data_IF_164338667426
#
_entry.id   IF_164338667426
#
_cell.length_a   1.000
_cell.length_b   1.000
_cell.length_c   1.000
_cell.angle_alpha   90.00
_cell.angle_beta   90.00
_cell.angle_gamma   90.00
#
_symmetry.space_group_name_H-M   'P 1'
#
loop_
_entity.id
_entity.type
_entity.pdbx_description
1 polymer ?
#
# COMPACT_ATOMS: atom_id res chain seq x y z
N UNK A 1 51.92 -34.59 -53.42
CA UNK A 1 51.48 -33.29 -53.98
C UNK A 1 50.32 -33.51 -52.86
N UNK A 2 49.93 -31.83 -52.82
CA UNK A 2 49.15 -31.15 -52.12
C UNK A 2 47.66 -31.85 -52.34
N UNK A 3 47.25 -31.69 -51.28
CA UNK A 3 45.64 -31.58 -51.26
C UNK A 3 45.53 -30.70 -49.92
N UNK A 4 44.33 -29.61 -50.54
CA UNK A 4 44.24 -27.82 -50.18
C UNK A 4 42.54 -28.11 -49.25
N UNK A 5 42.87 -27.55 -48.32
CA UNK A 5 41.43 -27.11 -47.22
C UNK A 5 39.96 -27.11 -48.27
N UNK A 6 38.81 -26.77 -47.47
CA UNK A 6 37.96 -26.03 -47.92
C UNK A 6 36.47 -26.14 -47.11
N UNK A 7 36.83 -25.79 -45.08
CA UNK A 7 35.28 -25.25 -44.46
C UNK A 7 35.07 -24.42 -44.88
N UNK A 8 33.66 -24.22 -45.61
CA UNK A 8 33.08 -23.33 -45.54
C UNK A 8 32.32 -22.57 -44.41
N UNK A 9 33.10 -21.51 -43.78
CA UNK A 9 32.36 -20.55 -42.52
C UNK A 9 30.84 -19.76 -42.90
N UNK A 10 29.83 -20.10 -42.72
CA UNK A 10 28.59 -18.78 -43.04
C UNK A 10 28.90 -17.68 -42.33
N UNK A 11 29.72 -16.89 -42.81
CA UNK A 11 29.39 -15.50 -41.71
C UNK A 11 28.36 -14.99 -41.66
N UNK A 12 27.54 -14.94 -40.88
CA UNK A 12 26.06 -13.94 -40.65
C UNK A 12 26.54 -12.55 -40.53
N UNK A 13 26.12 -11.86 -41.31
CA UNK A 13 26.86 -10.29 -41.07
C UNK A 13 25.07 -9.87 -40.53
N UNK A 14 25.24 -9.46 -39.22
CA UNK A 14 24.55 -9.06 -38.15
C UNK A 14 24.45 -7.64 -38.51
N UNK A 15 23.46 -7.08 -39.32
CA UNK A 15 23.38 -4.91 -39.96
C UNK A 15 23.15 -5.32 -38.60
N UNK A 16 23.64 -4.54 -37.40
CA UNK A 16 23.11 -3.47 -36.59
C UNK A 16 22.41 -1.96 -37.19
N UNK A 17 21.22 -1.97 -37.30
CA UNK A 17 20.74 -0.93 -37.03
C UNK A 17 20.53 -0.21 -36.26
N UNK A 18 20.82 1.23 -36.61
CA UNK A 18 21.35 2.48 -35.20
C UNK A 18 19.97 2.37 -34.93
N UNK A 19 19.62 2.31 -33.16
CA UNK A 19 18.65 2.41 -32.69
C UNK A 19 18.74 4.16 -32.34
N UNK A 20 18.70 5.28 -33.07
CA UNK A 20 18.14 6.36 -32.63
C UNK A 20 17.93 6.63 -31.16
N UNK A 21 18.84 7.26 -30.82
CA UNK A 21 18.44 7.79 -29.14
C UNK A 21 17.19 9.13 -29.07
N UNK A 22 16.13 8.36 -28.32
CA UNK A 22 15.29 9.96 -28.62
C UNK A 22 15.66 11.09 -27.43
N UNK A 23 15.30 12.49 -28.03
CA UNK A 23 16.34 13.21 -27.36
C UNK A 23 14.60 14.22 -26.87
N UNK A 24 14.37 14.22 -25.22
CA UNK A 24 13.82 14.88 -24.76
C UNK A 24 13.51 16.44 -25.01
N UNK A 25 14.55 17.08 -25.18
CA UNK A 25 14.71 18.56 -25.29
C UNK A 25 14.55 19.10 -26.74
N UNK A 26 14.25 18.35 -27.60
CA UNK A 26 13.23 18.50 -29.06
C UNK A 26 12.06 18.03 -28.79
N UNK A 27 11.97 16.93 -27.98
CA UNK A 27 10.34 16.21 -27.85
C UNK A 27 9.95 17.72 -27.42
N UNK A 28 10.15 18.25 -25.73
CA UNK A 28 9.77 19.85 -25.33
C UNK A 28 9.25 20.46 -26.64
N UNK A 29 10.63 20.94 -27.25
CA UNK A 29 10.31 22.11 -28.06
C UNK A 29 8.97 22.16 -29.09
N UNK A 30 8.72 20.38 -29.89
CA UNK A 30 8.10 20.45 -31.15
C UNK A 30 6.16 19.98 -29.63
N UNK A 31 6.94 19.45 -28.55
CA UNK A 31 5.29 19.32 -27.50
C UNK A 31 4.45 20.56 -28.05
N UNK A 32 4.95 22.08 -27.73
CA UNK A 32 3.74 22.80 -28.11
C UNK A 32 2.72 22.96 -29.13
N UNK A 33 2.69 22.10 -30.46
CA UNK A 33 1.81 21.89 -31.31
C UNK A 33 0.44 21.30 -30.33
N UNK A 34 0.87 20.13 -29.21
CA UNK A 34 0.02 19.26 -28.64
C UNK A 34 -0.87 20.15 -27.31
N UNK A 35 -0.37 21.59 -26.57
CA UNK A 35 -0.69 21.72 -25.69
C UNK A 35 -1.95 22.12 -25.77
N UNK A 36 -2.49 22.43 -26.96
CA UNK A 36 -3.68 23.14 -26.81
C UNK A 36 -5.29 22.12 -27.02
N UNK A 37 -4.64 21.13 -26.82
CA UNK A 37 -5.82 19.92 -26.18
C UNK A 37 -5.11 19.16 -24.86
N UNK A 38 -3.88 18.64 -25.55
CA UNK A 38 -3.49 18.04 -23.90
C UNK A 38 -2.58 18.37 -22.92
N UNK A 39 -2.56 20.09 -23.24
CA UNK A 39 -1.92 20.81 -21.97
C UNK A 39 -0.63 21.36 -21.93
N UNK A 40 -0.07 22.31 -21.71
CA UNK A 40 1.70 22.67 -21.31
C UNK A 40 2.07 21.56 -20.73
N UNK A 41 1.27 20.67 -19.71
CA UNK A 41 2.43 19.86 -19.55
C UNK A 41 1.85 18.22 -19.71
N UNK A 42 1.33 18.40 -20.76
CA UNK A 42 0.47 16.73 -21.14
C UNK A 42 -0.67 16.13 -19.74
N UNK A 43 -1.44 17.16 -19.49
CA UNK A 43 -2.41 16.96 -18.89
C UNK A 43 -3.72 17.32 -19.78
N UNK A 44 -4.43 17.01 -20.10
CA UNK A 44 -5.70 17.19 -20.89
C UNK A 44 -6.67 17.95 -20.54
N UNK A 45 -6.75 19.04 -21.33
CA UNK A 45 -8.07 19.86 -21.15
C UNK A 45 -9.14 19.45 -20.70
N UNK A 46 -9.62 18.61 -21.66
CA UNK A 46 -11.73 17.78 -20.82
C UNK A 46 -10.96 15.97 -20.70
N UNK A 47 -12.26 15.28 -20.60
CA UNK A 47 -11.56 14.26 -20.78
C UNK A 47 -11.70 13.37 -22.23
N UNK A 48 -12.10 14.23 -23.17
CA UNK A 48 -11.96 13.95 -24.86
C UNK A 48 -10.44 13.94 -25.00
N UNK A 49 -9.32 14.77 -24.43
CA UNK A 49 -7.95 14.79 -24.97
C UNK A 49 -7.45 13.97 -23.28
N UNK A 50 -6.73 12.75 -23.73
CA UNK A 50 -6.12 12.35 -22.67
C UNK A 50 -4.64 12.53 -22.16
N UNK A 51 -4.71 12.54 -21.18
CA UNK A 51 -3.42 12.72 -20.24
C UNK A 51 -2.33 12.20 -20.96
N UNK A 52 -1.24 12.50 -21.59
CA UNK A 52 -0.10 12.36 -21.85
C UNK A 52 1.14 12.15 -20.64
N UNK A 53 1.32 13.23 -19.99
CA UNK A 53 2.34 12.90 -19.09
C UNK A 53 2.40 12.09 -18.21
N UNK A 54 3.38 11.15 -17.99
CA UNK A 54 3.87 10.26 -17.51
C UNK A 54 3.52 8.66 -18.11
N UNK A 55 2.69 8.81 -19.33
CA UNK A 55 2.45 8.01 -20.05
C UNK A 55 3.91 7.14 -20.85
N UNK A 56 3.56 5.58 -20.72
CA UNK A 56 4.62 4.65 -21.22
C UNK A 56 5.10 4.99 -22.71
N UNK A 57 6.53 5.59 -22.38
CA UNK A 57 6.93 6.13 -24.00
C UNK A 57 6.37 4.93 -25.65
N UNK A 58 6.61 3.64 -25.19
CA UNK A 58 6.45 2.93 -26.23
C UNK A 58 4.55 2.98 -26.78
N UNK A 59 4.06 3.09 -25.55
CA UNK A 59 2.68 3.78 -25.95
C UNK A 59 2.00 4.60 -26.36
N UNK A 60 2.34 5.99 -26.12
CA UNK A 60 2.61 7.34 -27.22
C UNK A 60 3.22 7.22 -28.03
N UNK A 61 4.16 6.49 -28.51
CA UNK A 61 5.02 6.56 -30.15
C UNK A 61 4.03 5.39 -30.66
N UNK A 62 3.44 4.03 -29.92
CA UNK A 62 2.70 3.46 -30.77
C UNK A 62 1.47 4.38 -31.29
N UNK A 63 0.97 4.90 -30.92
CA UNK A 63 -0.48 5.87 -31.30
C UNK A 63 -0.03 6.44 -32.13
N UNK A 64 0.74 7.52 -31.60
CA UNK A 64 1.10 8.89 -32.75
C UNK A 64 1.32 7.96 -34.19
N UNK A 65 1.95 6.56 -34.39
CA UNK A 65 2.05 5.93 -35.69
C UNK A 65 0.86 5.43 -35.88
N UNK A 66 0.51 4.82 -35.15
CA UNK A 66 -1.37 4.11 -35.71
C UNK A 66 -2.03 4.91 -36.12
N UNK A 67 -2.28 7.27 -35.71
CA UNK A 67 -2.97 7.71 -35.68
C UNK A 67 -1.98 8.11 -37.24
N UNK A 68 -1.03 7.76 -37.72
CA UNK A 68 -0.62 9.14 -38.82
C UNK A 68 -0.58 7.73 -39.74
N UNK A 69 -0.72 6.56 -39.37
CA UNK A 69 -0.96 5.16 -40.47
C UNK A 69 -2.16 5.01 -40.85
N UNK A 70 -3.17 5.68 -39.84
CA UNK A 70 -5.17 5.27 -40.16
C UNK A 70 -5.19 4.06 -39.05
N UNK A 71 -4.64 3.38 -39.13
CA UNK A 71 -4.59 2.00 -37.97
C UNK A 71 -5.86 2.36 -36.82
N UNK A 72 -5.24 3.61 -36.42
CA UNK A 72 -6.15 4.54 -35.80
C UNK A 72 -7.16 5.85 -36.15
N UNK A 73 -8.45 5.96 -35.91
CA UNK A 73 -9.37 6.74 -36.72
C UNK A 73 -9.30 7.91 -35.71
N UNK A 74 -9.15 9.10 -35.78
CA UNK A 74 -9.67 10.74 -35.30
C UNK A 74 -9.35 10.96 -36.04
N UNK A 75 -10.18 12.32 -36.81
CA UNK A 75 -9.52 13.67 -37.54
C UNK A 75 -8.77 14.22 -37.43
N UNK A 76 -9.08 14.82 -36.08
CA UNK A 76 -8.45 15.96 -34.90
C UNK A 76 -6.87 15.38 -34.82
N UNK A 77 -6.21 13.92 -34.28
CA UNK A 77 -5.25 13.19 -34.38
C UNK A 77 -4.55 13.25 -35.40
N UNK A 78 -5.58 12.60 -36.72
CA UNK A 78 -4.88 13.05 -37.79
C UNK A 78 -4.05 13.29 -38.27
N UNK A 79 -5.00 14.71 -38.52
CA UNK A 79 -4.44 15.86 -38.75
C UNK A 79 -2.89 16.86 -37.74
N UNK A 80 -3.44 16.11 -36.57
CA UNK A 80 -2.48 16.39 -35.89
C UNK A 80 -0.28 15.88 -35.83
N UNK A 81 -0.93 14.37 -36.57
CA UNK A 81 0.58 13.83 -36.78
C UNK A 81 0.79 13.69 -38.25
N UNK A 82 0.11 14.20 -39.19
CA UNK A 82 0.22 14.45 -40.57
C UNK A 82 1.81 14.66 -40.61
N UNK A 83 2.05 15.99 -40.40
CA UNK A 83 3.24 16.78 -40.23
C UNK A 83 4.49 15.92 -39.47
N UNK A 84 4.29 15.15 -38.50
CA UNK A 84 5.26 14.46 -37.64
C UNK A 84 5.98 13.73 -38.18
N UNK A 85 7.39 13.24 -38.24
CA UNK A 85 8.49 12.42 -38.76
C UNK A 85 8.26 11.14 -37.60
N UNK A 86 9.09 10.51 -38.12
CA UNK A 86 9.51 9.04 -36.92
C UNK A 86 10.42 9.83 -35.99
N UNK A 87 11.47 10.79 -35.84
CA UNK A 87 12.21 10.76 -34.93
C UNK A 87 11.08 11.84 -34.10
N UNK A 88 10.26 13.15 -34.48
CA UNK A 88 10.06 13.57 -33.83
C UNK A 88 8.57 13.57 -33.04
N UNK A 89 7.88 12.14 -33.67
CA UNK A 89 6.83 10.86 -32.64
C UNK A 89 7.46 10.06 -31.58
N UNK A 90 9.11 9.95 -32.04
CA UNK A 90 9.81 9.34 -30.70
C UNK A 90 10.31 10.44 -29.38
N UNK A 91 10.94 11.63 -29.91
CA UNK A 91 10.92 12.74 -29.13
C UNK A 91 10.06 13.04 -28.31
N UNK A 92 8.81 13.26 -29.07
CA UNK A 92 7.52 13.60 -28.51
C UNK A 92 6.99 12.42 -27.39
N UNK A 93 6.96 11.11 -27.80
CA UNK A 93 7.10 9.94 -26.66
C UNK A 93 7.87 9.78 -25.69
N UNK A 94 9.24 10.37 -25.34
CA UNK A 94 10.12 10.52 -24.45
C UNK A 94 9.89 11.60 -24.13
N UNK A 95 9.69 12.69 -24.21
CA UNK A 95 8.98 13.93 -23.80
C UNK A 95 8.22 13.74 -22.53
N UNK A 96 6.57 13.49 -23.22
CA UNK A 96 5.60 12.95 -22.17
C UNK A 96 5.83 11.87 -21.31
N UNK A 97 6.34 10.88 -21.79
CA UNK A 97 6.92 10.08 -20.83
C UNK A 97 7.42 10.31 -19.47
N UNK A 98 8.45 11.55 -19.34
CA UNK A 98 9.14 12.45 -18.56
C UNK A 98 8.66 13.14 -17.88
N UNK A 99 7.15 13.04 -18.07
CA UNK A 99 6.72 14.37 -17.60
C UNK A 99 5.91 13.91 -16.02
N UNK A 100 5.22 14.19 -15.17
CA UNK A 100 4.76 13.76 -14.07
C UNK A 100 3.45 13.42 -14.37
N UNK A 101 2.63 12.12 -14.59
CA UNK A 101 1.36 11.72 -14.33
C UNK A 101 0.28 12.17 -13.70
N UNK A 102 -0.72 12.77 -13.72
CA UNK A 102 -2.36 13.25 -13.00
C UNK A 102 -2.79 11.92 -12.72
N UNK A 103 -3.05 11.61 -11.91
CA UNK A 103 -3.88 10.37 -11.22
C UNK A 103 -5.10 11.26 -11.46
N UNK A 104 -6.16 10.83 -12.32
CA UNK A 104 -7.08 11.93 -12.40
C UNK A 104 -8.02 11.61 -10.79
N UNK A 105 -7.92 13.32 -10.06
CA UNK A 105 -8.35 13.82 -8.88
C UNK A 105 -9.93 14.14 -9.41
N UNK A 106 -10.23 14.20 -10.35
CA UNK A 106 -11.43 14.85 -10.83
C UNK A 106 -12.95 13.91 -10.47
N UNK A 107 -12.50 12.70 -10.25
CA UNK A 107 -13.60 11.60 -10.01
C UNK A 107 -14.03 12.18 -8.59
N UNK A 108 -15.09 12.86 -8.72
CA UNK A 108 -15.60 13.25 -6.83
C UNK A 108 -15.60 12.05 -6.52
N UNK A 109 -15.08 11.84 -5.49
CA UNK A 109 -15.27 10.57 -4.06
C UNK A 109 -16.54 11.17 -4.15
N UNK A 110 -17.51 10.13 -4.09
CA UNK A 110 -18.80 9.82 -3.31
C UNK A 110 -18.98 9.74 -1.96
N UNK A 111 -19.40 10.97 -1.15
CA UNK A 111 -19.35 10.77 0.64
C UNK A 111 -20.84 10.29 0.70
N UNK A 112 -21.42 9.45 1.27
CA UNK A 112 -22.30 9.26 1.94
C UNK A 112 -22.25 9.15 3.60
N UNK A 113 -22.67 9.83 4.32
CA UNK A 113 -23.32 9.84 5.74
C UNK A 113 -24.22 8.72 6.14
N UNK A 114 -23.82 7.82 7.03
CA UNK A 114 -24.37 7.17 7.55
C UNK A 114 -24.84 7.60 9.19
N UNK A 115 -26.32 6.85 9.21
CA UNK A 115 -27.03 7.77 10.94
C UNK A 115 -26.10 6.17 11.52
N UNK A 116 -25.59 6.59 12.79
CA UNK A 116 -25.39 4.94 13.76
C UNK A 116 -25.21 6.16 15.07
N UNK A 117 -24.52 5.06 16.20
CA UNK A 117 -24.91 5.24 17.60
C UNK A 117 -23.75 5.63 17.58
N UNK A 118 -22.22 5.94 17.18
CA UNK A 118 -20.77 6.15 17.38
C UNK A 118 -20.73 7.52 17.89
N UNK A 119 -20.06 7.33 19.08
CA UNK A 119 -19.97 9.04 19.29
C UNK A 119 -18.41 9.30 19.97
N UNK A 120 -17.92 10.13 20.23
CA UNK A 120 -16.93 10.23 20.18
C UNK A 120 -16.42 9.96 21.77
N UNK A 121 -17.10 9.84 22.25
CA UNK A 121 -16.45 8.54 23.83
C UNK A 121 -16.05 7.48 23.22
N UNK A 122 -16.70 7.32 22.45
CA UNK A 122 -16.14 5.77 21.78
C UNK A 122 -15.14 5.60 20.90
N UNK A 123 -14.99 7.25 19.73
CA UNK A 123 -13.51 7.48 18.82
C UNK A 123 -13.10 8.57 19.28
N UNK A 124 -12.79 8.72 20.27
CA UNK A 124 -12.06 10.41 20.29
C UNK A 124 -10.87 10.46 19.45
N UNK A 125 -9.92 9.87 18.60
CA UNK A 125 -9.79 10.04 17.72
C UNK A 125 -10.24 9.05 16.30
N UNK A 126 -9.96 9.87 15.28
CA UNK A 126 -10.60 9.57 13.80
C UNK A 126 -10.02 8.38 13.84
N UNK A 127 -11.18 7.29 13.31
CA UNK A 127 -10.69 6.04 13.23
C UNK A 127 -11.56 5.42 11.64
N UNK A 128 -10.43 4.89 10.79
CA UNK A 128 -10.77 4.45 8.90
C UNK A 128 -10.67 3.14 8.96
N UNK A 129 -11.54 2.64 8.60
CA UNK A 129 -12.19 1.20 8.21
C UNK A 129 -12.06 0.82 6.70
N UNK A 130 -10.96 -0.60 5.87
CA UNK A 130 -11.08 -0.70 4.55
C UNK A 130 -11.89 -1.37 4.59
N UNK A 131 -13.27 -1.71 3.80
CA UNK A 131 -14.01 -2.40 3.48
C UNK A 131 -14.25 -3.01 2.64
N UNK A 132 -13.31 -4.18 2.22
CA UNK A 132 -12.56 -5.19 1.39
C UNK A 132 -13.52 -5.26 0.12
N UNK A 133 -14.96 -5.85 0.23
CA UNK A 133 -15.61 -6.37 -0.60
C UNK A 133 -16.04 -5.55 -1.30
N UNK A 134 -16.83 -4.14 -0.62
CA UNK A 134 -17.60 -3.00 -0.86
C UNK A 134 -16.61 -2.09 -1.90
N UNK A 135 -15.16 -2.10 -1.44
CA UNK A 135 -13.95 -0.96 -1.89
C UNK A 135 -14.57 0.43 -1.39
N UNK A 136 -14.98 0.28 -0.45
CA UNK A 136 -14.99 2.04 0.57
C UNK A 136 -13.80 1.72 1.48
N UNK A 137 -13.89 2.97 1.82
CA UNK A 137 -13.44 3.36 3.41
C UNK A 137 -14.76 3.56 4.21
N UNK A 138 -14.41 3.38 5.17
CA UNK A 138 -15.70 4.52 6.55
C UNK A 138 -14.57 4.58 7.65
N UNK A 139 -15.36 5.88 7.96
CA UNK A 139 -14.56 6.60 8.84
C UNK A 139 -15.56 6.45 10.75
N UNK A 140 -15.07 6.97 11.56
CA UNK A 140 -15.58 7.25 12.94
C UNK A 140 -14.64 8.62 13.65
N UNK A 141 -15.54 9.34 14.41
CA UNK A 141 -17.09 9.66 14.97
C UNK A 141 -18.07 9.89 13.67
N UNK A 142 -17.30 10.13 12.42
CA UNK A 142 -18.10 11.19 11.49
C UNK A 142 -18.86 10.25 10.70
N UNK A 143 -18.86 9.17 10.69
CA UNK A 143 -19.60 8.03 9.89
C UNK A 143 -20.13 8.36 8.64
N UNK A 144 -18.82 8.85 8.01
CA UNK A 144 -18.40 8.91 6.58
C UNK A 144 -18.12 7.36 5.42
N UNK A 145 -19.09 7.50 4.65
CA UNK A 145 -18.54 5.86 3.68
C UNK A 145 -17.94 6.95 2.61
N UNK A 146 -16.49 7.13 1.90
CA UNK A 146 -15.70 7.25 1.08
C UNK A 146 -15.57 6.20 0.13
N UNK A 147 -15.99 6.33 -1.70
CA UNK A 147 -15.83 5.67 -2.21
C UNK A 147 -14.46 5.53 -2.84
N UNK A 148 -14.08 3.89 -2.57
CA UNK A 148 -12.51 3.90 -3.37
C UNK A 148 -12.52 2.92 -4.36
N UNK A 149 -11.80 1.92 -4.25
CA UNK A 149 -11.19 0.90 -5.07
C UNK A 149 -11.52 -0.13 -4.80
N UNK A 150 -11.18 -1.17 -6.09
CA UNK A 150 -11.58 -2.40 -5.73
C UNK A 150 -11.05 -3.41 -4.87
N UNK A 151 -11.01 -3.98 -3.80
CA UNK A 151 -10.33 -4.98 -2.70
C UNK A 151 -9.30 -3.91 -1.72
N UNK A 152 -10.12 -3.12 -1.46
CA UNK A 152 -9.37 -2.02 -0.26
C UNK A 152 -9.36 -2.51 0.94
N UNK A 153 -7.90 -2.83 1.00
CA UNK A 153 -7.35 -3.83 2.16
C UNK A 153 -7.01 -2.81 3.36
N UNK A 154 -5.39 -3.03 3.22
CA UNK A 154 -4.62 -2.02 4.39
C UNK A 154 -5.18 -0.74 4.48
N UNK A 155 -5.53 0.05 5.23
CA UNK A 155 -5.93 1.45 5.32
C UNK A 155 -4.58 1.75 6.50
N UNK A 156 -3.83 3.27 6.57
CA UNK A 156 -2.89 3.69 7.16
C UNK A 156 -3.70 5.27 7.14
N UNK A 157 -3.18 6.24 8.48
CA UNK A 157 -3.25 7.41 8.36
C UNK A 157 -1.78 8.06 8.87
N UNK A 158 -1.94 9.39 7.90
CA UNK A 158 -0.88 10.16 8.38
C UNK A 158 -0.72 10.94 9.66
N UNK A 159 0.45 10.85 10.61
CA UNK A 159 0.58 11.42 12.00
C UNK A 159 -0.21 12.68 11.56
N UNK A 160 0.13 13.54 11.59
CA UNK A 160 -0.65 14.74 11.40
C UNK A 160 -2.35 14.69 10.85
N UNK A 161 -2.61 13.99 10.78
CA UNK A 161 -4.18 13.33 10.43
C UNK A 161 -4.98 13.69 9.33
N UNK A 162 -3.85 14.20 7.77
CA UNK A 162 -4.63 15.30 6.97
C UNK A 162 -4.51 14.06 5.75
N UNK A 163 -3.91 13.24 5.56
CA UNK A 163 -4.25 12.16 4.50
C UNK A 163 -4.23 10.39 4.63
N UNK A 164 -5.44 9.73 4.11
CA UNK A 164 -5.68 8.19 4.28
C UNK A 164 -4.94 7.69 3.03
N UNK A 165 -4.54 6.50 3.16
CA UNK A 165 -3.79 5.60 2.48
C UNK A 165 -4.47 4.34 2.48
N UNK A 166 -5.23 3.48 1.41
CA UNK A 166 -5.67 1.97 1.18
C UNK A 166 -4.72 1.49 0.01
N UNK A 167 -4.09 0.77 -0.11
CA UNK A 167 -4.03 -0.62 -0.86
C UNK A 167 -4.67 -1.54 -1.79
N UNK A 168 -5.12 -1.57 -3.20
CA UNK A 168 -5.81 -2.17 -3.65
C UNK A 168 -4.76 -3.24 -4.36
N UNK A 169 -4.83 -4.68 -3.83
CA UNK A 169 -3.94 -5.99 -4.45
C UNK A 169 -4.17 -5.97 -5.73
N UNK A 170 -5.77 -6.05 -6.30
CA UNK A 170 -5.83 -6.60 -7.40
C UNK A 170 -5.66 -5.97 -8.39
N UNK A 171 -5.74 -4.35 -8.44
CA UNK A 171 -4.85 -3.25 -9.27
C UNK A 171 -3.48 -2.75 -8.95
N UNK A 172 -2.96 -3.42 -8.11
CA UNK A 172 -0.97 -2.99 -7.69
C UNK A 172 -1.30 -1.27 -7.49
N UNK A 173 -2.05 -0.81 -6.93
CA UNK A 173 -2.17 0.79 -6.33
C UNK A 173 -2.46 0.80 -5.29
N UNK A 174 -2.03 2.23 -4.77
CA UNK A 174 -2.40 2.69 -2.81
C UNK A 174 -3.12 4.24 -3.39
N UNK A 175 -4.82 4.32 -2.82
CA UNK A 175 -5.49 5.46 -2.97
C UNK A 175 -5.03 6.35 -1.92
N UNK A 176 -4.99 7.24 -1.99
CA UNK A 176 -4.70 8.34 -1.24
C UNK A 176 -5.74 9.19 -0.89
N UNK A 177 -6.37 9.46 0.21
CA UNK A 177 -7.36 10.47 0.72
C UNK A 177 -7.15 11.76 1.18
N UNK A 178 -7.84 12.95 1.32
CA UNK A 178 -7.89 13.85 2.09
C UNK A 178 -8.77 13.50 3.27
N UNK A 179 -8.09 13.13 4.23
CA UNK A 179 -8.78 12.83 5.83
C UNK A 179 -9.66 13.15 6.32
N UNK A 180 -10.07 14.70 5.47
CA UNK A 180 -11.11 15.53 6.65
C UNK A 180 -12.44 15.13 5.58
N UNK A 181 -12.43 15.55 4.05
CA UNK A 181 -13.96 15.42 3.61
C UNK A 181 -13.90 13.80 2.46
N UNK A 182 -12.88 12.70 2.74
CA UNK A 182 -12.31 11.79 2.09
C UNK A 182 -12.24 12.12 0.53
N UNK A 183 -11.75 13.23 -0.09
CA UNK A 183 -11.50 13.26 -1.58
C UNK A 183 -10.64 12.41 -1.87
N UNK A 184 -10.54 11.82 -2.77
CA UNK A 184 -9.33 11.10 -3.65
C UNK A 184 -8.98 12.28 -4.25
N UNK A 185 -6.96 11.82 -3.17
CA UNK A 185 -6.09 12.69 -4.09
C UNK A 185 -4.44 12.31 -4.84
N UNK A 186 -4.75 10.78 -4.82
CA UNK A 186 -4.26 10.29 -5.96
C UNK A 186 -4.77 8.37 -5.95
N UNK A 187 -4.08 7.40 -7.44
CA UNK A 187 -4.25 6.57 -6.57
C UNK A 187 -2.76 6.54 -7.87
N UNK A 188 -1.94 5.42 -6.55
CA UNK A 188 -0.46 5.36 -6.53
C UNK A 188 0.23 3.80 -7.03
N UNK A 189 0.98 3.92 -8.23
CA UNK A 189 0.84 2.49 -8.95
C UNK A 189 2.04 2.01 -7.97
N UNK A 190 2.18 0.72 -7.55
CA UNK A 190 3.15 0.27 -6.69
C UNK A 190 3.59 -1.20 -7.26
N UNK A 191 4.51 -1.94 -6.55
CA UNK A 191 4.34 -3.55 -6.93
C UNK A 191 3.44 -3.95 -6.50
N UNK A 192 3.26 -5.34 -7.16
CA UNK A 192 2.75 -6.43 -7.31
C UNK A 192 1.84 -7.03 -5.68
N UNK A 193 0.90 -7.20 -5.63
CA UNK A 193 -0.19 -7.56 -4.87
C UNK A 193 0.03 -6.75 -3.57
N UNK A 194 0.15 -5.60 -3.35
CA UNK A 194 0.05 -5.10 -2.44
C UNK A 194 -0.45 -5.14 -1.03
N UNK A 195 0.14 -5.46 0.50
CA UNK A 195 -0.70 -5.76 1.49
C UNK A 195 -0.74 -4.84 2.17
N UNK A 196 0.08 -4.49 3.41
CA UNK A 196 0.95 -3.79 4.68
C UNK A 196 1.05 -2.16 3.54
N UNK A 197 0.36 -1.45 4.28
CA UNK A 197 0.92 0.31 4.18
C UNK A 197 1.10 0.83 4.77
N UNK A 198 1.69 1.51 5.40
CA UNK A 198 2.58 2.55 6.86
C UNK A 198 3.45 3.69 6.22
N UNK A 199 2.83 4.71 7.58
CA UNK A 199 3.07 5.75 7.49
C UNK A 199 4.40 5.67 8.11
N UNK A 200 5.53 6.87 7.42
CA UNK A 200 7.22 6.92 8.82
C UNK A 200 6.53 7.78 9.32
N UNK A 201 6.90 7.62 11.41
CA UNK A 201 6.73 8.64 11.97
C UNK A 201 6.90 10.17 11.71
N UNK A 202 7.67 10.02 10.73
CA UNK A 202 7.60 12.57 10.88
C UNK A 202 6.65 12.65 9.38
N UNK A 203 5.84 11.67 8.41
CA UNK A 203 4.44 11.88 8.07
C UNK A 203 5.02 11.73 6.36
N UNK A 204 6.21 11.91 5.98
CA UNK A 204 6.81 12.10 4.68
C UNK A 204 6.67 11.21 3.65
N UNK A 205 6.74 9.59 4.24
CA UNK A 205 7.07 8.44 3.65
C UNK A 205 5.81 7.62 3.81
N UNK A 206 5.41 6.73 2.86
CA UNK A 206 4.39 5.58 3.01
C UNK A 206 5.16 4.80 2.39
N UNK A 207 5.34 3.38 3.32
CA UNK A 207 6.06 2.09 3.28
C UNK A 207 5.16 0.80 2.51
N UNK A 208 4.74 0.85 1.40
CA UNK A 208 4.19 -0.65 0.79
C UNK A 208 4.97 -2.23 0.65
N UNK A 209 4.22 -2.57 1.59
CA UNK A 209 4.50 -4.43 1.31
C UNK A 209 4.17 -5.19 0.05
N UNK A 210 4.88 -5.35 -1.10
CA UNK A 210 4.43 -5.86 -2.36
C UNK A 210 4.38 -7.42 -2.17
N UNK A 211 3.90 -7.90 -1.71
CA UNK A 211 3.89 -9.06 -1.66
C UNK A 211 4.05 -10.36 -3.09
N UNK A 212 3.55 -9.84 -3.86
CA UNK A 212 3.86 -10.69 -4.86
C UNK A 212 5.06 -9.93 -6.23
N UNK A 213 5.74 -8.83 -5.75
CA UNK A 213 6.75 -8.79 -6.09
C UNK A 213 8.55 -8.56 -5.41
N UNK A 214 8.21 -9.32 -4.24
CA UNK A 214 9.22 -9.02 -2.88
C UNK A 214 9.65 -7.68 -2.76
N UNK A 215 9.35 -6.53 -2.75
CA UNK A 215 9.62 -5.35 -2.55
C UNK A 215 8.91 -4.29 -1.77
N UNK A 216 9.43 -3.63 -1.40
CA UNK A 216 8.51 -2.69 -0.78
C UNK A 216 8.89 -1.40 -1.78
N UNK A 217 7.46 -1.03 -1.65
CA UNK A 217 7.38 0.42 -2.54
C UNK A 217 7.73 2.08 -1.39
N UNK A 218 8.46 2.79 -1.61
CA UNK A 218 8.49 3.62 -0.95
C UNK A 218 8.03 5.09 -1.21
N UNK A 219 6.97 5.40 -0.55
CA UNK A 219 5.98 6.38 -1.53
C UNK A 219 6.28 7.79 -1.14
N UNK A 220 6.58 8.70 -1.51
CA UNK A 220 6.76 10.37 -0.96
C UNK A 220 5.28 10.64 -1.08
N UNK A 221 4.85 11.14 0.20
CA UNK A 221 3.14 11.23 0.07
C UNK A 221 3.30 13.10 -0.05
N UNK A 222 4.50 13.72 -0.49
CA UNK A 222 4.40 15.38 -1.10
C UNK A 222 4.22 14.97 -2.47
N UNK A 223 4.87 14.06 -3.28
CA UNK A 223 4.89 13.84 -4.89
C UNK A 223 3.46 12.82 -5.03
N UNK A 224 2.98 11.69 -4.04
CA UNK A 224 2.31 10.76 -4.43
C UNK A 224 2.46 10.00 -4.98
N UNK A 225 3.78 9.40 -5.39
CA UNK A 225 4.97 8.58 -6.24
C UNK A 225 5.94 7.87 -5.59
N UNK A 226 6.06 6.85 -6.10
CA UNK A 226 6.82 5.83 -5.88
C UNK A 226 8.04 6.77 -6.03
N UNK A 227 8.92 6.73 -4.92
CA UNK A 227 10.35 7.55 -4.58
C UNK A 227 11.46 6.17 -4.72
N UNK A 228 11.51 5.44 -4.21
CA UNK A 228 12.77 4.50 -3.90
C UNK A 228 11.57 2.66 -3.93
N UNK A 229 12.32 1.78 -4.55
CA UNK A 229 11.89 0.33 -4.25
C UNK A 229 12.88 -0.54 -3.13
N UNK A 230 12.74 -1.05 -2.37
CA UNK A 230 13.57 -2.06 -1.38
C UNK A 230 13.59 -2.99 -1.94
N UNK A 231 14.15 -3.87 -1.88
CA UNK A 231 14.06 -5.34 -2.33
C UNK A 231 14.59 -5.62 -0.93
N UNK A 232 13.57 -7.11 -0.92
CA UNK A 232 12.90 -7.98 0.22
C UNK A 232 12.74 -9.32 0.25
N UNK A 233 12.89 -10.05 1.12
CA UNK A 233 12.75 -11.59 0.85
C UNK A 233 10.98 -12.00 0.67
N UNK A 234 11.11 -13.02 0.05
CA UNK A 234 9.66 -13.63 -0.39
C UNK A 234 8.25 -12.93 0.75
N UNK A 235 7.17 -12.55 0.18
CA UNK A 235 6.11 -12.38 1.15
C UNK A 235 6.21 -11.51 1.91
N UNK A 236 6.75 -10.04 1.57
CA UNK A 236 6.38 -8.96 2.36
C UNK A 236 5.12 -8.86 2.94
N UNK A 237 4.82 -8.41 3.86
CA UNK A 237 3.29 -8.85 4.06
C UNK A 237 2.86 -7.59 5.06
N UNK A 238 3.57 -6.87 5.85
CA UNK A 238 3.25 -5.42 7.05
C UNK A 238 4.18 -5.16 7.68
N UNK A 239 4.79 -3.71 7.61
CA UNK A 239 5.54 -2.95 8.09
C UNK A 239 5.10 -2.63 9.67
N UNK A 240 6.47 -2.23 10.16
CA UNK A 240 6.23 -1.48 11.70
C UNK A 240 7.02 -0.79 12.17
N UNK A 241 7.43 1.05 12.04
CA UNK A 241 8.31 1.50 12.03
C UNK A 241 8.94 1.46 13.40
N UNK A 242 10.38 1.81 14.07
CA UNK A 242 10.55 2.62 15.01
C UNK A 242 9.88 4.03 15.45
N UNK A 243 9.81 4.30 16.54
CA UNK A 243 9.48 5.74 17.34
C UNK A 243 10.26 6.92 16.52
N UNK A 244 11.62 6.39 16.59
CA UNK A 244 12.44 7.56 15.86
C UNK A 244 12.34 7.26 14.40
N UNK A 245 11.90 6.81 13.89
CA UNK A 245 11.71 6.42 12.32
C UNK A 245 12.80 5.67 11.77
N UNK A 246 14.10 5.57 12.46
CA UNK A 246 15.18 4.99 11.57
C UNK A 246 15.30 3.66 11.66
N UNK A 247 14.89 2.96 12.03
CA UNK A 247 15.04 1.60 11.74
C UNK A 247 13.04 1.06 11.10
N UNK A 248 12.71 0.04 9.92
CA UNK A 248 11.33 -0.41 9.90
C UNK A 248 11.17 -1.97 10.01
N UNK A 249 10.53 -2.55 10.61
CA UNK A 249 10.62 -4.17 10.61
C UNK A 249 9.52 -4.77 9.61
N UNK A 250 9.55 -5.55 8.52
CA UNK A 250 8.60 -6.31 8.28
C UNK A 250 8.24 -7.90 8.04
N UNK A 251 7.18 -8.21 8.26
CA UNK A 251 6.75 -9.35 8.03
C UNK A 251 6.94 -9.89 6.88
N UNK A 252 7.74 -11.13 6.68
CA UNK A 252 8.30 -12.21 5.70
C UNK A 252 7.64 -13.28 5.48
N UNK A 253 6.16 -13.22 4.97
CA UNK A 253 5.35 -14.15 4.94
C UNK A 253 5.61 -15.43 4.40
N UNK A 254 6.66 -15.28 3.12
CA UNK A 254 7.21 -16.33 2.65
C UNK A 254 7.66 -17.39 3.66
N UNK A 255 8.24 -16.80 4.20
CA UNK A 255 9.65 -17.25 5.03
C UNK A 255 9.34 -17.35 6.76
N UNK A 256 10.17 -17.78 8.14
CA UNK A 256 9.91 -17.55 9.23
C UNK A 256 10.79 -16.87 9.84
N UNK A 257 10.47 -15.44 9.13
CA UNK A 257 11.42 -13.87 10.36
C UNK A 257 10.82 -12.52 9.64
N UNK A 258 11.69 -11.76 10.32
CA UNK A 258 10.98 -10.61 10.23
C UNK A 258 12.36 -9.82 9.25
N UNK A 259 12.44 -9.01 8.58
CA UNK A 259 13.50 -8.26 7.93
C UNK A 259 13.45 -6.87 8.48
N UNK A 260 14.50 -6.40 8.43
CA UNK A 260 15.20 -5.41 9.40
C UNK A 260 15.63 -4.04 8.20
N UNK A 261 14.95 -3.36 7.79
CA UNK A 261 15.20 -2.11 7.16
C UNK A 261 15.57 -1.12 7.64
N UNK A 262 16.96 -0.15 7.17
CA UNK A 262 17.03 1.12 7.54
C UNK A 262 16.64 1.87 6.38
N UNK A 263 16.04 3.11 7.19
CA UNK A 263 14.76 3.95 6.50
C UNK A 263 15.72 4.84 5.99
N UNK A 264 17.11 5.42 6.31
CA UNK A 264 17.61 6.22 5.39
C UNK A 264 18.73 5.73 4.23
N UNK A 265 18.21 4.61 4.73
CA UNK A 265 19.56 4.27 3.32
C UNK A 265 18.55 3.15 2.24
N UNK A 266 17.28 3.09 2.55
CA UNK A 266 16.21 2.59 1.83
C UNK A 266 16.93 1.04 1.65
N UNK A 267 17.08 0.35 2.72
CA UNK A 267 17.87 -0.79 2.01
C UNK A 267 16.87 -1.56 3.38
N UNK A 268 16.94 -3.02 3.36
CA UNK A 268 17.16 -4.40 3.84
C UNK A 268 18.30 -4.80 5.08
N UNK A 269 18.62 -5.04 5.78
CA UNK A 269 19.92 -4.99 6.25
C UNK A 269 20.35 -6.31 6.65
N UNK A 270 18.91 -6.75 7.17
CA UNK A 270 19.12 -8.35 7.62
C UNK A 270 17.77 -9.14 8.17
N UNK A 271 17.32 -10.26 8.08
CA UNK A 271 16.40 -11.13 8.29
C UNK A 271 16.84 -11.41 9.95
N UNK A 272 15.53 -11.44 10.78
CA UNK A 272 15.69 -11.87 12.07
C UNK A 272 14.69 -13.06 11.94
N UNK A 273 15.63 -14.36 12.17
CA UNK A 273 14.47 -15.96 12.05
C UNK A 273 13.96 -15.38 13.48
N UNK A 274 12.53 -16.24 13.22
CA UNK A 274 11.78 -16.53 14.12
C UNK A 274 11.21 -18.17 14.52
N UNK A 275 12.10 -18.60 15.41
CA UNK A 275 11.58 -19.80 15.85
C UNK A 275 10.58 -20.50 16.48
N UNK A 276 9.64 -21.56 15.87
CA UNK A 276 8.19 -21.74 16.00
C UNK A 276 6.80 -21.16 15.47
N UNK A 277 7.55 -20.26 14.55
CA UNK A 277 6.18 -19.57 13.83
C UNK A 277 6.47 -19.88 12.02
N UNK A 278 5.57 -19.93 11.50
CA UNK A 278 5.88 -20.00 10.08
C UNK A 278 4.85 -18.81 9.19
N UNK A 279 5.55 -18.50 8.37
CA UNK A 279 4.27 -17.30 7.45
C UNK A 279 4.40 -15.91 8.58
N UNK A 280 5.25 -15.42 8.99
CA UNK A 280 4.84 -14.22 9.71
C UNK A 280 3.65 -13.23 9.46
N UNK A 281 2.43 -12.72 9.69
CA UNK A 281 1.84 -11.84 9.06
C UNK A 281 2.23 -10.42 9.53
N UNK A 282 1.83 -10.39 10.61
CA UNK A 282 1.65 -9.01 11.29
C UNK A 282 2.43 -8.86 12.81
N UNK A 283 2.76 -7.79 12.48
CA UNK A 283 3.87 -7.52 13.92
C UNK A 283 3.57 -5.82 14.35
N UNK A 284 3.55 -6.16 15.87
CA UNK A 284 3.75 -4.50 16.65
C UNK A 284 4.73 -4.98 18.02
N UNK A 285 5.44 -3.66 18.20
CA UNK A 285 6.62 -3.65 19.66
C UNK A 285 5.93 -3.15 20.77
N UNK A 286 6.63 -3.78 21.83
CA UNK A 286 6.31 -2.82 22.81
C UNK A 286 6.82 -1.70 22.91
N UNK A 287 6.39 -0.96 24.31
CA UNK A 287 6.66 0.53 24.49
C UNK A 287 8.13 0.64 24.34
N UNK A 288 8.88 0.19 24.69
CA UNK A 288 10.14 0.22 25.02
C UNK A 288 11.03 -0.38 23.16
N UNK A 289 10.24 -0.45 22.61
CA UNK A 289 10.74 -1.08 21.12
C UNK A 289 11.79 -2.16 21.06
N UNK A 290 12.26 -2.86 22.27
CA UNK A 290 12.91 -4.38 22.40
C UNK A 290 12.29 -5.66 22.01
N UNK A 291 11.26 -5.40 22.11
CA UNK A 291 10.36 -7.03 21.98
C UNK A 291 9.29 -6.67 20.86
N UNK A 292 9.37 -7.40 19.96
CA UNK A 292 8.25 -7.84 19.23
C UNK A 292 7.65 -8.85 19.39
N UNK A 293 6.21 -8.73 18.90
CA UNK A 293 4.87 -9.59 18.93
C UNK A 293 4.92 -9.57 17.61
N UNK A 294 5.12 -11.33 17.04
CA UNK A 294 5.07 -11.40 15.64
C UNK A 294 4.24 -12.26 15.29
N UNK A 295 2.83 -12.70 14.92
CA UNK A 295 1.77 -12.93 14.69
C UNK A 295 1.84 -13.74 13.58
N UNK A 296 1.71 -14.99 13.23
CA UNK A 296 1.69 -15.76 12.67
C UNK A 296 0.52 -15.63 11.22
N UNK A 297 0.38 -16.60 10.52
CA UNK A 297 -0.85 -16.55 9.69
C UNK A 297 -1.79 -17.71 9.94
N UNK A 298 -1.55 -18.67 10.94
CA UNK A 298 -2.05 -20.04 11.26
C UNK A 298 -2.78 -19.61 12.77
N UNK A 299 -1.75 -19.60 14.10
CA UNK A 299 -2.76 -19.87 15.43
C UNK A 299 -1.15 -19.46 16.57
N UNK A 300 -0.30 -18.79 15.80
CA UNK A 300 1.01 -18.31 17.15
C UNK A 300 0.95 -16.65 17.27
N UNK A 301 1.58 -16.47 18.05
CA UNK A 301 1.97 -15.16 18.48
C UNK A 301 3.88 -15.30 18.81
N UNK A 302 4.66 -14.98 18.94
CA UNK A 302 5.81 -14.77 18.99
C UNK A 302 6.48 -13.42 19.42
N UNK A 303 6.87 -13.97 20.94
CA UNK A 303 7.48 -12.35 21.52
C UNK A 303 9.02 -12.88 21.15
N UNK A 304 9.73 -11.97 20.69
CA UNK A 304 11.01 -11.93 20.09
C UNK A 304 11.92 -10.81 20.81
N UNK A 305 12.78 -11.23 20.95
CA UNK A 305 13.93 -9.84 21.61
C UNK A 305 14.39 -9.79 20.34
N UNK A 306 14.33 -8.06 20.32
CA UNK A 306 14.98 -7.60 18.77
C UNK A 306 16.36 -6.97 19.25
N UNK A 307 16.96 -6.94 20.26
CA UNK A 307 18.56 -7.20 20.43
C UNK A 307 19.05 -8.09 19.97
N UNK A 308 18.57 -9.40 20.71
CA UNK A 308 19.32 -10.74 20.68
C UNK A 308 18.77 -11.87 19.68
N UNK A 309 17.87 -11.26 18.76
CA UNK A 309 17.00 -11.97 17.74
C UNK A 309 16.58 -13.78 18.39
N UNK A 310 16.51 -13.86 19.97
CA UNK A 310 15.64 -14.56 20.28
C UNK A 310 14.40 -14.98 20.55
N UNK A 311 13.82 -16.24 20.32
CA UNK A 311 12.28 -15.86 20.42
C UNK A 311 12.23 -16.29 22.45
N UNK A 312 11.20 -15.76 23.32
CA UNK A 312 11.13 -15.48 24.44
C UNK A 312 10.39 -16.53 24.60
N UNK A 313 9.24 -16.58 23.94
CA UNK A 313 7.97 -17.56 24.14
C UNK A 313 7.10 -17.64 22.66
N UNK A 314 6.37 -18.74 22.34
CA UNK A 314 5.39 -18.92 21.14
C UNK A 314 4.38 -19.11 21.87
N UNK A 315 3.55 -18.36 21.94
CA UNK A 315 1.65 -17.72 22.61
C UNK A 315 0.95 -18.95 21.52
N UNK A 316 0.06 -19.44 21.66
CA UNK A 316 -0.69 -20.31 21.01
C UNK A 316 -1.78 -18.65 20.83
N UNK A 317 -2.46 -18.60 19.94
CA UNK A 317 -3.80 -17.66 19.25
C UNK A 317 -5.29 -18.51 19.21
N UNK A 318 -5.75 -17.74 18.73
CA UNK A 318 -7.01 -17.97 17.87
C UNK A 318 -6.77 -18.27 16.19
N UNK A 319 -7.53 -19.27 15.91
CA UNK A 319 -7.45 -19.69 14.29
C UNK A 319 -7.38 -18.53 13.04
N UNK A 320 -6.45 -18.61 11.89
CA UNK A 320 -6.61 -18.31 11.00
C UNK A 320 -5.48 -16.52 10.74
N UNK A 321 -5.33 -16.09 10.45
CA UNK A 321 -4.93 -14.58 9.87
C UNK A 321 -5.32 -13.74 10.60
N UNK A 322 -4.78 -12.58 11.19
CA UNK A 322 -5.12 -11.81 11.73
C UNK A 322 -4.19 -10.42 11.99
N UNK A 323 -4.88 -9.34 12.59
CA UNK A 323 -3.85 -8.07 12.88
C UNK A 323 -3.28 -8.01 14.31
N UNK A 324 -2.41 -7.43 14.71
CA UNK A 324 -2.05 -7.41 16.17
C UNK A 324 -1.56 -5.99 16.64
N UNK A 325 -2.20 -5.65 17.83
CA UNK A 325 -1.56 -4.26 18.02
C UNK A 325 -1.12 -4.28 19.76
N UNK A 326 0.37 -3.71 19.90
CA UNK A 326 0.53 -3.61 21.33
C UNK A 326 -0.28 -1.96 22.16
N UNK A 327 -1.16 -2.22 22.62
CA UNK A 327 -1.78 -0.79 22.54
C UNK A 327 -0.25 0.14 23.85
N UNK A 328 -1.18 1.45 23.29
CA UNK A 328 0.17 2.95 23.71
C UNK A 328 0.78 2.62 25.46
N UNK A 329 -0.24 2.38 25.71
CA UNK A 329 0.51 2.12 27.67
C UNK A 329 1.61 0.83 28.15
N UNK A 330 1.64 0.39 26.87
CA UNK A 330 2.48 -1.03 26.32
C UNK A 330 1.61 -1.89 27.67
N UNK A 331 0.72 -2.24 27.71
CA UNK A 331 0.67 -3.18 28.76
C UNK A 331 0.15 -4.76 28.15
N UNK A 332 -0.82 -4.30 26.86
CA UNK A 332 -1.46 -5.40 26.24
C UNK A 332 -0.64 -5.37 24.74
N UNK A 333 -0.49 -6.99 24.23
CA UNK A 333 -0.63 -7.41 22.95
C UNK A 333 -1.92 -7.98 22.89
N UNK A 334 -2.70 -6.61 21.92
CA UNK A 334 -4.03 -7.94 21.45
C UNK A 334 -3.80 -8.29 19.34
N UNK A 335 -4.30 -9.54 19.57
CA UNK A 335 -4.08 -10.17 18.35
C UNK A 335 -5.29 -10.68 17.95
N UNK A 336 -5.94 -10.56 16.66
CA UNK A 336 -7.43 -10.82 16.22
C UNK A 336 -7.23 -12.11 15.74
N UNK A 337 -8.19 -12.98 15.04
CA UNK A 337 -8.13 -14.47 14.84
C UNK A 337 -9.07 -14.72 13.38
N UNK A 338 -9.22 -14.33 11.98
CA UNK A 338 -10.35 -14.54 11.13
C UNK A 338 -11.12 -15.45 11.10
N UNK A 339 -10.85 -16.76 11.80
CA UNK A 339 -11.19 -18.16 11.83
C UNK A 339 -12.23 -18.24 13.14
N UNK A 340 -12.08 -17.65 13.86
CA UNK A 340 -12.53 -17.39 15.06
C UNK A 340 -13.51 -16.50 15.56
N UNK A 341 -14.27 -16.50 16.74
CA UNK A 341 -15.33 -15.17 17.62
C UNK A 341 -14.20 -14.52 18.53
N UNK A 342 -13.19 -14.70 18.82
CA UNK A 342 -12.56 -14.33 19.80
C UNK A 342 -11.47 -13.40 19.68
N UNK A 343 -10.85 -12.30 20.39
CA UNK A 343 -9.42 -12.27 20.39
C UNK A 343 -8.81 -12.13 21.28
N UNK A 344 -7.37 -12.25 21.45
CA UNK A 344 -6.33 -13.29 22.40
C UNK A 344 -5.62 -11.62 22.43
N UNK A 345 -5.83 -11.27 23.91
CA UNK A 345 -5.01 -10.22 24.61
C UNK A 345 -4.02 -11.18 25.89
N UNK A 346 -2.76 -10.71 25.27
CA UNK A 346 -1.39 -10.95 25.92
C UNK A 346 -0.99 -9.81 27.04
N UNK A 347 -0.76 -9.97 28.41
CA UNK A 347 -0.25 -9.34 28.74
C UNK A 347 1.29 -9.06 28.70
N UNK A 348 1.77 -7.82 28.17
CA UNK A 348 3.17 -7.55 27.88
C UNK A 348 4.64 -7.95 28.64
N UNK A 349 4.17 -8.11 30.01
CA UNK A 349 5.39 -8.27 30.81
C UNK A 349 5.83 -9.83 31.07
N UNK A 350 4.17 -10.75 31.91
CA UNK A 350 3.95 -11.78 32.14
C UNK A 350 3.57 -12.86 31.13
N UNK A 351 3.34 -12.43 29.99
CA UNK A 351 2.55 -13.16 28.83
C UNK A 351 2.07 -14.31 29.26
N UNK A 352 0.77 -13.67 30.06
CA UNK A 352 -0.43 -14.23 30.42
C UNK A 352 -1.56 -13.83 29.40
N UNK A 353 -2.42 -14.92 28.83
CA UNK A 353 -3.41 -14.87 28.30
C UNK A 353 -4.72 -14.99 28.38
N UNK A 354 -5.80 -14.03 28.13
CA UNK A 354 -6.95 -13.49 28.12
C UNK A 354 -7.66 -13.49 26.84
N UNK A 355 -8.70 -14.53 26.75
CA UNK A 355 -9.53 -14.03 25.23
C UNK A 355 -10.98 -13.71 25.13
N UNK A 356 -11.14 -12.78 25.01
CA UNK A 356 -12.61 -11.61 24.21
C UNK A 356 -13.08 -12.13 23.25
N UNK A 357 -14.51 -12.80 23.95
CA UNK A 357 -15.51 -12.79 22.73
C UNK A 357 -15.56 -11.76 21.83
N UNK A 358 -15.78 -11.36 20.77
CA UNK A 358 -15.98 -10.27 20.11
C UNK A 358 -17.03 -10.64 18.82
N UNK A 359 -17.05 -11.73 18.15
CA UNK A 359 -17.80 -12.39 17.39
C UNK A 359 -17.29 -12.74 15.79
N UNK A 360 -18.06 -12.81 15.14
CA UNK A 360 -17.31 -13.60 13.88
C UNK A 360 -16.32 -12.85 13.07
N UNK A 361 -14.81 -13.34 12.81
CA UNK A 361 -14.06 -12.98 12.15
C UNK A 361 -13.30 -11.92 12.02
N UNK A 362 -12.78 -11.78 13.95
CA UNK A 362 -11.93 -10.59 14.14
C UNK A 362 -10.81 -10.24 12.99
N UNK A 363 -10.57 -9.39 12.38
CA UNK A 363 -9.18 -9.58 11.64
C UNK A 363 -8.08 -8.00 11.91
N UNK A 364 -8.65 -6.93 11.71
CA UNK A 364 -8.05 -5.85 12.15
C UNK A 364 -7.95 -5.45 13.23
N UNK A 365 -7.46 -5.07 13.97
CA UNK A 365 -7.38 -4.73 15.30
C UNK A 365 -6.34 -3.61 15.82
N UNK A 366 -7.07 -2.40 16.10
CA UNK A 366 -5.67 -1.42 16.74
C UNK A 366 -6.94 -0.62 18.03
N UNK A 367 -5.81 0.20 19.14
CA UNK A 367 -6.27 0.31 20.18
C UNK A 367 -6.41 2.15 19.75
N UNK A 368 -7.45 2.81 20.57
CA UNK A 368 -7.04 4.04 20.60
C UNK A 368 -6.08 4.53 21.65
N UNK A 369 -6.00 6.43 21.44
CA UNK A 369 -4.53 6.88 21.88
C UNK A 369 -4.15 6.24 23.76
N UNK A 370 -4.88 6.56 23.69
CA UNK A 370 -5.36 6.33 25.56
C UNK A 370 -5.32 5.16 25.98
N UNK A 371 -5.46 4.13 25.26
CA UNK A 371 -5.80 2.59 25.71
C UNK A 371 -6.59 1.95 25.85
N UNK A 372 -7.81 3.33 25.66
CA UNK A 372 -8.99 3.08 26.69
C UNK A 372 -9.72 1.64 25.76
N UNK A 373 -10.34 2.43 24.64
CA UNK A 373 -10.75 1.19 24.05
C UNK A 373 -9.84 0.69 22.80
N UNK A 374 -10.22 -0.38 22.77
CA UNK A 374 -9.71 -1.45 21.74
C UNK A 374 -10.67 -1.80 20.22
N UNK A 375 -10.69 -1.24 19.15
CA UNK A 375 -11.23 -1.49 18.25
C UNK A 375 -11.00 -2.75 17.37
N UNK A 376 -11.72 -3.67 16.99
CA UNK A 376 -11.95 -4.76 16.50
C UNK A 376 -12.80 -4.82 14.79
N UNK A 377 -12.26 -5.29 13.64
CA UNK A 377 -12.99 -5.05 12.52
C UNK A 377 -13.60 -7.03 12.68
N UNK A 378 -14.75 -6.92 12.41
CA UNK A 378 -15.45 -8.30 12.50
C UNK A 378 -16.03 -8.66 10.81
N UNK A 379 -15.29 -9.59 10.21
CA UNK A 379 -15.06 -9.55 8.66
C UNK A 379 -16.65 -10.10 8.26
N UNK A 380 -16.85 -11.31 8.85
CA UNK A 380 -18.33 -12.06 8.45
C UNK A 380 -19.20 -11.48 9.34
N UNK A 381 -19.46 -10.75 10.59
CA UNK A 381 -20.35 -10.08 11.09
C UNK A 381 -20.24 -8.31 10.43
N UNK A 382 -19.53 -7.86 9.47
CA UNK A 382 -20.09 -6.52 9.12
C UNK A 382 -20.23 -5.82 10.11
N UNK A 383 -19.19 -5.95 11.20
CA UNK A 383 -19.10 -4.73 12.49
C UNK A 383 -17.78 -4.30 12.55
N UNK A 384 -17.95 -3.28 13.65
CA UNK A 384 -16.27 -3.32 14.42
C UNK A 384 -17.47 -3.01 15.82
N UNK A 385 -16.07 -4.42 16.80
CA UNK A 385 -16.05 -4.16 18.16
C UNK A 385 -15.69 -3.53 18.85
N UNK A 386 -15.98 -2.70 19.65
CA UNK A 386 -15.31 -1.58 20.77
C UNK A 386 -15.44 -2.09 21.81
N UNK A 387 -13.80 -2.20 22.29
CA UNK A 387 -13.70 -3.55 23.28
C UNK A 387 -13.19 -2.30 24.56
N UNK A 388 -14.12 -1.90 25.66
CA UNK A 388 -13.13 -1.38 27.00
C UNK A 388 -12.24 -1.65 27.49
N UNK A 389 -10.99 -1.95 27.32
CA UNK A 389 -9.73 -2.41 27.63
C UNK A 389 -9.95 -2.45 29.08
N UNK A 390 -10.70 -1.41 30.00
CA UNK A 390 -10.58 -1.29 31.41
C UNK A 390 -11.36 -2.53 31.98
N UNK A 391 -12.40 -2.74 31.42
CA UNK A 391 -13.37 -3.82 31.76
C UNK A 391 -12.99 -5.08 31.04
N UNK A 392 -12.77 -5.14 30.14
CA UNK A 392 -12.31 -6.42 28.76
C UNK A 392 -13.08 -7.06 28.17
N UNK A 393 -14.03 -6.27 28.12
CA UNK A 393 -15.35 -6.43 27.56
C UNK A 393 -15.70 -5.77 26.53
N UNK A 394 -16.87 -6.17 25.38
CA UNK A 394 -17.33 -5.62 24.29
C UNK A 394 -18.24 -4.78 24.82
N UNK A 395 -18.29 -3.66 24.57
CA UNK A 395 -19.39 -2.23 24.84
C UNK A 395 -20.68 -1.79 23.79
N UNK A 396 -19.67 -1.70 22.93
CA UNK A 396 -20.48 -1.85 21.60
C UNK A 396 -20.34 -2.55 20.46
N UNK A 397 -20.79 -3.18 19.05
CA UNK A 397 -21.34 -3.41 18.24
C UNK A 397 -21.60 -2.71 17.27
N UNK A 398 -20.99 -1.86 16.49
CA UNK A 398 -21.87 -1.21 15.34
C UNK A 398 -21.54 -1.60 13.50
N UNK A 399 -22.71 -1.22 12.75
CA UNK A 399 -22.59 -1.85 11.89
C UNK A 399 -21.81 -0.97 11.06
N UNK A 400 -21.27 -1.78 10.24
CA UNK A 400 -20.52 -1.36 9.25
C UNK A 400 -20.94 -1.91 7.28
N UNK A 401 -20.07 -1.15 6.21
CA UNK A 401 -20.07 -2.16 5.21
C UNK A 401 -19.82 -3.47 5.17
N UNK A 402 -19.57 -4.17 3.72
CA UNK A 402 -19.62 -5.63 3.66
C UNK A 402 -17.83 -6.06 3.80
N UNK A 403 -17.14 -6.64 4.70
CA UNK A 403 -15.94 -7.51 4.67
C UNK A 403 -15.11 -6.37 5.32
N UNK A 404 -15.13 -5.97 6.63
CA UNK A 404 -14.78 -4.82 7.19
C UNK A 404 -13.21 -5.43 7.30
N UNK A 405 -11.91 -4.85 7.02
CA UNK A 405 -10.76 -5.88 6.85
C UNK A 405 -9.47 -5.46 7.60
N UNK A 406 -9.24 -4.36 7.46
CA UNK A 406 -8.15 -3.15 8.03
C UNK A 406 -8.75 -2.20 8.88
N UNK A 407 -7.76 -1.69 9.75
CA UNK A 407 -8.16 -0.46 10.88
C UNK A 407 -7.00 0.50 10.86
N UNK A 408 -7.54 1.80 10.50
CA UNK A 408 -6.33 2.68 11.19
C UNK A 408 -7.02 3.62 12.34
N UNK A 409 -5.96 4.28 13.42
CA UNK A 409 -6.52 4.87 14.16
C UNK A 409 -5.61 6.54 14.22
N UNK A 410 -6.06 7.47 14.00
CA UNK A 410 -5.06 8.36 14.14
C UNK A 410 -4.06 8.39 15.46
N UNK A 411 -3.07 8.18 15.33
CA UNK A 411 -2.18 8.80 16.54
C UNK A 411 -1.54 7.10 17.05
N UNK A 412 -2.13 5.83 15.99
CA UNK A 412 -1.54 4.58 16.72
C UNK A 412 -0.94 4.06 15.42
N UNK A 413 0.39 4.65 15.01
CA UNK A 413 0.47 4.31 13.40
C UNK A 413 0.21 2.89 13.18
#
# INVERSE_FOLDING_TARGET
MKKIMLTYGLISAIISIPIYASDIAKGKEKSAICAGCHGSNGIGLSQEFPNLAGQKEGYILKQLKAFKSGARKNPTMTAMVAALGNKDMRNLAAYFSSLKPVFDTTVETKVTKVTGKATANEFPETVFISMKKDGTIQNFPQQQIWDGGPDMLYVAITPDGKMVLSTSPSTNTVYAFDANNGKQLAIIKVGKAPKGVKVTPNGKLAYVSNQGSANISVVDLKKLAVAYTIKVAEGPHNVRFTKDGKLAYVTLQGGAGIGVINVADHEMTKIIHIAGITGPHNLDLSADEKTAFVRDFVHHVAVVDLTSGNVKKVITVGNGHGGIDVTPDGRYAATAAIGDTFITVIDTKTLNVNNIEVGNGPHGIRASKDSHWLYVTLTKDNTIAVINMKTMHVDKKIPVGAFPFWIAVQGNP
#
